data_IF_765497062576
#
_entry.id   IF_765497062576
#
_cell.length_a   1.000
_cell.length_b   1.000
_cell.length_c   1.000
_cell.angle_alpha   90.00
_cell.angle_beta   90.00
_cell.angle_gamma   90.00
#
_symmetry.space_group_name_H-M   'P 1'
#
loop_
_entity.id
_entity.type
_entity.pdbx_description
1 polymer ?
#
# COMPACT_ATOMS: atom_id res chain seq x y z
N UNK A 1 -27.79 6.12 1.45
CA UNK A 1 -26.86 4.99 1.10
C UNK A 1 -25.76 5.36 1.66
N UNK A 2 -24.90 4.00 1.49
CA UNK A 2 -23.53 4.05 2.73
C UNK A 2 -22.52 3.58 1.12
N UNK A 3 -21.53 4.46 0.91
CA UNK A 3 -20.53 4.46 -0.10
C UNK A 3 -19.55 4.65 0.67
N UNK A 4 -18.74 3.04 0.43
CA UNK A 4 -17.19 3.32 1.39
C UNK A 4 -15.90 3.24 -0.01
N UNK A 5 -15.06 4.06 -0.08
CA UNK A 5 -14.14 5.04 -0.65
C UNK A 5 -12.91 5.11 -0.24
N UNK A 6 -12.83 4.08 1.13
CA UNK A 6 -11.55 4.14 2.01
C UNK A 6 -10.49 2.98 1.70
N UNK A 7 -10.97 2.39 0.39
CA UNK A 7 -10.41 1.05 0.08
C UNK A 7 -8.77 0.82 0.08
N UNK A 8 -7.47 1.75 0.28
CA UNK A 8 -6.50 1.72 0.81
C UNK A 8 -5.87 1.67 1.93
N UNK A 9 -6.72 2.25 2.74
CA UNK A 9 -6.76 1.61 4.16
C UNK A 9 -7.09 0.23 4.60
N UNK A 10 -8.30 0.01 4.28
CA UNK A 10 -8.67 -1.37 4.00
C UNK A 10 -9.83 -1.89 3.58
N UNK A 11 -10.20 -2.84 3.22
CA UNK A 11 -11.39 -3.21 2.54
C UNK A 11 -12.31 -4.49 3.18
N UNK A 12 -13.37 -4.29 2.72
CA UNK A 12 -14.21 -5.79 3.61
C UNK A 12 -13.61 -6.90 2.39
N UNK A 13 -13.97 -8.03 3.20
CA UNK A 13 -13.81 -8.74 2.79
C UNK A 13 -14.28 -9.66 2.17
N UNK A 14 -13.95 -10.15 0.98
CA UNK A 14 -14.54 -10.74 -0.19
C UNK A 14 -15.57 -11.74 0.09
N UNK A 15 -16.31 -12.20 -0.41
CA UNK A 15 -17.73 -12.75 -0.02
C UNK A 15 -17.22 -14.58 0.15
N UNK A 16 -16.54 -14.64 -0.96
CA UNK A 16 -16.00 -15.98 -1.21
C UNK A 16 -14.45 -16.54 0.04
N UNK A 17 -13.67 -15.27 0.03
CA UNK A 17 -12.90 -15.58 1.21
C UNK A 17 -13.86 -16.37 2.70
N UNK A 18 -14.75 -14.98 2.62
CA UNK A 18 -15.47 -15.15 3.91
C UNK A 18 -16.12 -16.46 4.38
N UNK A 19 -16.58 -17.00 3.19
CA UNK A 19 -17.08 -18.69 2.81
C UNK A 19 -15.60 -19.64 3.63
N UNK A 20 -14.37 -19.76 2.56
CA UNK A 20 -13.49 -20.21 3.05
C UNK A 20 -13.28 -19.69 4.75
N UNK A 21 -12.95 -18.79 4.93
CA UNK A 21 -12.73 -18.08 6.44
C UNK A 21 -13.64 -18.92 7.49
N UNK A 22 -15.18 -19.31 7.21
CA UNK A 22 -15.78 -19.95 7.95
C UNK A 22 -16.11 -20.96 8.01
N UNK A 23 -15.74 -21.90 6.90
CA UNK A 23 -15.79 -23.10 6.73
C UNK A 23 -14.47 -23.86 7.17
N UNK A 24 -13.26 -23.35 7.14
CA UNK A 24 -11.95 -23.60 8.00
C UNK A 24 -11.38 -23.29 9.43
N UNK A 25 -12.83 -22.83 10.25
CA UNK A 25 -12.64 -22.87 11.17
C UNK A 25 -12.54 -23.57 12.63
N UNK A 26 -12.78 -24.65 12.17
CA UNK A 26 -12.68 -26.19 13.03
C UNK A 26 -10.98 -26.70 12.22
N UNK A 27 -10.73 -26.44 11.91
CA UNK A 27 -9.13 -26.75 11.07
C UNK A 27 -8.04 -26.07 12.51
N UNK A 28 -8.12 -26.77 13.41
CA UNK A 28 -7.71 -26.48 14.26
C UNK A 28 -6.03 -27.22 15.00
N UNK A 29 -5.59 -28.40 14.28
CA UNK A 29 -4.71 -29.42 14.58
C UNK A 29 -3.19 -28.30 14.02
N UNK A 30 -2.45 -29.39 15.01
CA UNK A 30 -1.01 -28.90 15.07
C UNK A 30 -0.09 -29.22 13.78
N UNK A 31 -0.04 -28.60 12.45
CA UNK A 31 0.45 -28.89 11.55
C UNK A 31 2.06 -29.92 11.82
N UNK A 32 2.45 -30.25 12.54
CA UNK A 32 3.91 -30.01 13.15
C UNK A 32 3.54 -31.42 13.98
N UNK A 33 2.29 -32.44 13.80
CA UNK A 33 2.45 -33.77 14.58
C UNK A 33 1.44 -34.23 13.83
N UNK A 34 1.86 -35.44 13.99
CA UNK A 34 1.33 -37.03 13.21
C UNK A 34 -0.44 -37.30 13.31
N UNK A 35 -0.98 -37.03 14.65
CA UNK A 35 -2.56 -37.28 14.53
C UNK A 35 -3.65 -36.54 13.53
N UNK A 36 -4.86 -37.30 13.52
CA UNK A 36 -5.38 -36.97 12.12
C UNK A 36 -5.32 -35.28 12.20
N UNK A 37 -6.13 -34.97 13.21
CA UNK A 37 -6.11 -33.64 13.05
C UNK A 37 -4.89 -32.42 12.74
N UNK A 38 -3.82 -32.83 12.75
CA UNK A 38 -2.23 -32.55 12.89
C UNK A 38 -2.14 -32.43 11.18
N UNK A 39 -2.64 -33.52 10.59
CA UNK A 39 -2.18 -34.28 9.18
C UNK A 39 -3.56 -33.20 8.30
N UNK A 40 -4.52 -32.94 8.64
CA UNK A 40 -5.32 -32.09 8.10
C UNK A 40 -5.19 -30.74 7.81
N UNK A 41 -4.49 -30.17 8.92
CA UNK A 41 -4.22 -28.77 9.22
C UNK A 41 -3.01 -28.95 8.21
N UNK A 42 -2.02 -29.70 8.14
CA UNK A 42 -0.82 -29.67 7.17
C UNK A 42 -1.26 -29.74 5.47
N UNK A 43 -1.98 -30.24 5.28
CA UNK A 43 -2.79 -30.49 3.80
C UNK A 43 -3.46 -29.55 3.42
N UNK A 44 -4.30 -28.82 4.53
CA UNK A 44 -5.11 -27.21 4.33
C UNK A 44 -3.85 -26.03 3.81
N UNK A 45 -3.33 -26.34 5.41
CA UNK A 45 -1.44 -25.27 4.95
C UNK A 45 -0.95 -25.25 3.39
N UNK A 46 -0.61 -26.69 2.87
CA UNK A 46 -0.13 -26.78 1.35
C UNK A 46 -0.47 -26.82 0.47
N UNK A 47 -2.05 -26.42 0.76
CA UNK A 47 -2.90 -26.41 -0.37
C UNK A 47 -2.94 -24.12 -0.75
N UNK A 48 -2.78 -24.23 0.66
CA UNK A 48 -2.72 -22.60 0.64
C UNK A 48 -1.20 -21.81 0.07
N UNK A 49 -0.54 -22.54 0.79
CA UNK A 49 0.96 -22.51 -0.14
C UNK A 49 0.95 -22.38 -1.58
N UNK A 50 0.48 -23.31 -2.17
CA UNK A 50 0.09 -23.74 -3.79
C UNK A 50 -0.77 -22.60 -4.21
N UNK A 51 -1.41 -22.37 -3.53
CA UNK A 51 -2.16 -20.86 -4.40
C UNK A 51 -1.35 -19.42 -3.95
N UNK A 52 -0.79 -19.33 -3.08
CA UNK A 52 0.21 -18.17 -2.31
C UNK A 52 1.22 -18.35 -3.78
N UNK A 53 1.77 -19.52 -4.42
CA UNK A 53 3.09 -19.51 -5.12
C UNK A 53 2.39 -19.59 -6.61
N UNK A 54 1.40 -19.81 -6.58
CA UNK A 54 0.76 -19.94 -7.98
C UNK A 54 -0.24 -18.60 -8.35
N UNK A 55 -0.74 -17.81 -7.59
CA UNK A 55 -1.27 -16.88 -7.54
C UNK A 55 -0.27 -15.62 -7.32
N UNK A 56 0.94 -15.72 -6.98
CA UNK A 56 1.78 -14.89 -7.51
C UNK A 56 3.26 -15.06 -8.07
N UNK A 57 3.21 -16.32 -9.13
CA UNK A 57 3.98 -16.80 -9.99
C UNK A 57 5.55 -16.81 -9.26
N UNK A 58 5.15 -17.53 -7.89
CA UNK A 58 6.70 -17.31 -7.34
C UNK A 58 7.28 -18.84 -7.36
N UNK A 59 8.66 -18.71 -7.77
CA UNK A 59 9.27 -20.40 -7.93
C UNK A 59 9.14 -21.05 -6.25
N UNK A 60 9.66 -22.17 -6.81
CA UNK A 60 9.39 -23.80 -5.66
C UNK A 60 10.78 -23.36 -4.45
N UNK A 61 11.45 -22.64 -5.50
CA UNK A 61 12.87 -22.67 -4.42
C UNK A 61 12.72 -21.56 -3.72
N UNK A 62 11.81 -20.56 -4.23
CA UNK A 62 11.78 -18.93 -3.05
C UNK A 62 10.94 -19.71 -1.59
N UNK A 63 10.84 -18.55 -0.93
CA UNK A 63 10.15 -18.55 -0.13
C UNK A 63 8.89 -17.32 0.25
N UNK A 64 8.00 -17.86 0.84
CA UNK A 64 6.75 -17.31 1.19
C UNK A 64 6.10 -17.23 2.54
N UNK A 65 6.55 -16.57 3.52
CA UNK A 65 6.31 -16.78 5.03
C UNK A 65 5.03 -15.64 5.51
N UNK A 66 4.15 -16.11 5.97
CA UNK A 66 2.95 -15.48 6.85
C UNK A 66 3.30 -14.81 7.83
N UNK A 67 3.18 -13.09 8.10
CA UNK A 67 3.39 -12.45 8.77
C UNK A 67 2.05 -11.59 9.41
N UNK A 68 1.94 -11.24 10.64
CA UNK A 68 0.83 -10.52 10.96
C UNK A 68 0.61 -9.21 10.08
N UNK A 69 0.67 -8.83 9.52
CA UNK A 69 0.79 -7.63 8.35
C UNK A 69 2.27 -6.98 7.36
N UNK A 70 2.08 -6.36 6.67
CA UNK A 70 3.15 -5.60 5.52
C UNK A 70 4.16 -5.05 6.62
N UNK A 71 3.46 -4.52 7.54
CA UNK A 71 4.82 -4.08 8.88
C UNK A 71 5.51 -4.67 9.51
N UNK A 72 4.88 -5.87 10.33
CA UNK A 72 5.72 -7.37 10.24
C UNK A 72 6.58 -7.30 9.32
N UNK A 73 6.70 -7.71 8.25
CA UNK A 73 7.45 -7.97 7.23
C UNK A 73 8.50 -6.96 6.36
N UNK A 74 7.95 -5.76 6.20
CA UNK A 74 9.10 -4.47 6.06
C UNK A 74 10.08 -4.31 7.21
N UNK A 75 9.67 -4.36 8.81
CA UNK A 75 11.08 -5.05 9.84
C UNK A 75 11.35 -5.89 9.99
N UNK A 76 10.69 -6.91 9.40
CA UNK A 76 11.44 -8.42 9.29
C UNK A 76 12.78 -7.96 8.21
N UNK A 77 12.42 -7.54 6.83
CA UNK A 77 13.53 -6.81 5.87
C UNK A 77 14.46 -6.01 5.95
N UNK A 78 14.18 -4.64 6.98
CA UNK A 78 15.29 -4.09 6.93
C UNK A 78 15.93 -4.57 8.11
N UNK A 79 15.42 -4.73 9.26
CA UNK A 79 16.09 -5.39 10.58
C UNK A 79 17.40 -6.44 10.11
N UNK A 80 16.77 -7.28 9.10
CA UNK A 80 17.41 -8.64 8.61
C UNK A 80 19.20 -7.55 8.29
N UNK A 81 19.07 -6.31 7.96
CA UNK A 81 20.44 -5.50 7.31
C UNK A 81 21.18 -4.72 8.37
N UNK A 82 20.42 -4.52 9.46
CA UNK A 82 20.97 -3.70 10.86
C UNK A 82 21.63 -5.26 11.22
N UNK A 83 20.94 -6.02 11.32
CA UNK A 83 21.71 -7.49 12.00
C UNK A 83 23.17 -7.85 11.44
N UNK A 84 22.84 -7.72 10.16
CA UNK A 84 24.42 -8.04 9.74
C UNK A 84 25.51 -6.84 9.29
N UNK A 85 24.98 -5.28 9.65
CA UNK A 85 25.71 -4.59 10.09
C UNK A 85 26.37 -5.21 11.17
N UNK A 86 25.45 -4.98 11.97
CA UNK A 86 26.21 -5.06 13.15
C UNK A 86 26.87 -6.53 13.87
N UNK A 87 26.81 -7.13 12.95
CA UNK A 87 27.76 -8.76 12.42
C UNK A 87 28.83 -8.76 11.47
N UNK A 88 29.46 -7.00 11.19
CA UNK A 88 30.55 -6.85 10.44
C UNK A 88 30.12 -6.62 9.04
N UNK A 89 29.37 -7.02 8.66
CA UNK A 89 28.99 -6.95 6.97
C UNK A 89 30.29 -6.15 6.13
N UNK A 90 29.89 -4.48 7.10
CA UNK A 90 30.44 -3.78 6.09
C UNK A 90 29.89 -2.58 5.58
N UNK A 91 28.65 -3.23 5.30
CA UNK A 91 27.43 -2.32 4.28
C UNK A 91 26.49 -1.67 5.59
N UNK A 92 26.75 -0.39 5.46
CA UNK A 92 25.76 0.53 6.72
C UNK A 92 24.66 1.60 5.66
N UNK A 93 24.45 1.09 4.67
CA UNK A 93 23.63 2.48 3.79
C UNK A 93 22.56 1.62 3.40
N UNK A 94 21.06 2.19 3.69
CA UNK A 94 19.97 1.76 2.68
C UNK A 94 19.17 2.91 2.40
N UNK A 95 18.77 2.77 1.00
CA UNK A 95 17.95 3.82 0.00
C UNK A 95 16.62 3.11 -0.19
N UNK A 96 16.18 4.36 0.06
CA UNK A 96 14.73 4.44 0.04
C UNK A 96 13.86 5.67 -0.31
N UNK A 97 12.52 5.95 -0.17
CA UNK A 97 12.15 7.10 -0.97
C UNK A 97 11.26 8.06 0.34
N UNK A 98 11.13 9.30 -0.12
CA UNK A 98 10.35 10.09 0.79
C UNK A 98 8.76 9.81 0.59
N UNK A 99 8.43 8.87 0.02
CA UNK A 99 7.13 8.18 -0.29
C UNK A 99 6.45 6.87 0.31
N UNK A 100 7.45 6.90 1.28
CA UNK A 100 7.35 5.69 1.92
C UNK A 100 6.04 5.66 3.12
N UNK A 101 5.51 4.47 3.18
CA UNK A 101 5.04 4.23 4.64
C UNK A 101 5.37 4.20 5.79
N UNK A 102 5.05 4.64 7.20
CA UNK A 102 5.46 4.96 8.64
C UNK A 102 5.93 3.65 8.61
N UNK A 103 5.41 2.23 8.39
CA UNK A 103 6.51 1.16 8.71
C UNK A 103 7.43 0.50 7.72
N UNK A 104 8.27 1.46 7.13
CA UNK A 104 9.93 1.33 6.48
C UNK A 104 9.94 2.56 6.86
N UNK A 105 9.60 3.68 7.34
CA UNK A 105 10.64 5.15 7.78
C UNK A 105 10.68 4.89 9.43
N UNK A 106 9.80 4.17 10.02
CA UNK A 106 9.91 4.11 11.49
C UNK A 106 11.35 3.41 11.78
N UNK A 107 11.66 2.46 11.14
CA UNK A 107 12.16 1.02 11.72
C UNK A 107 13.29 1.28 10.65
N UNK A 108 13.79 2.16 9.71
CA UNK A 108 14.98 2.98 9.29
C UNK A 108 15.55 4.18 10.24
N UNK A 109 14.79 4.82 10.32
CA UNK A 109 15.09 5.89 11.77
C UNK A 109 15.54 4.95 13.38
N UNK A 110 14.87 3.50 13.49
CA UNK A 110 15.70 3.18 14.32
C UNK A 110 17.10 2.47 14.32
N UNK A 111 17.23 2.15 12.97
CA UNK A 111 17.90 1.27 12.29
C UNK A 111 19.78 2.89 12.07
N UNK A 112 19.49 4.33 11.92
CA UNK A 112 20.03 5.15 12.25
C UNK A 112 20.78 5.77 13.59
N UNK A 113 19.44 4.80 14.24
CA UNK A 113 20.59 5.02 16.03
C UNK A 113 21.46 3.92 16.39
N UNK A 114 21.71 3.21 15.27
CA UNK A 114 22.93 2.30 15.42
C UNK A 114 24.25 2.35 14.33
N UNK A 115 24.11 3.18 13.66
CA UNK A 115 24.92 3.85 12.47
C UNK A 115 24.81 3.53 11.24
N UNK A 116 23.71 3.39 10.57
CA UNK A 116 22.95 2.98 9.55
C UNK A 116 22.58 4.38 8.84
N UNK A 117 23.29 4.50 7.84
CA UNK A 117 23.06 5.88 7.08
C UNK A 117 21.62 5.36 6.12
N UNK A 118 20.42 6.23 5.39
CA UNK A 118 19.98 5.97 5.03
C UNK A 118 19.63 7.48 3.91
N UNK A 119 19.51 7.04 3.00
CA UNK A 119 19.16 8.26 1.69
C UNK A 119 17.84 8.03 1.34
N UNK A 120 17.18 9.32 1.23
CA UNK A 120 15.41 8.65 0.70
C UNK A 120 15.60 9.79 -0.24
N UNK A 121 15.50 8.63 -1.54
CA UNK A 121 15.27 9.57 -3.26
C UNK A 121 13.65 10.41 -2.94
N UNK A 122 14.21 11.16 -3.51
CA UNK A 122 12.66 12.76 -4.02
C UNK A 122 11.74 12.03 -4.96
N UNK A 123 10.52 12.74 -5.08
CA UNK A 123 9.67 12.02 -6.39
C UNK A 123 10.08 13.44 -7.63
N UNK A 124 9.13 12.98 -8.61
CA UNK A 124 8.97 14.01 -9.51
C UNK A 124 7.49 14.59 -9.01
N UNK A 125 6.72 15.25 -9.76
CA UNK A 125 5.46 16.24 -9.91
C UNK A 125 4.11 14.80 -10.33
N UNK A 126 4.48 13.76 -10.48
CA UNK A 126 4.27 12.50 -11.32
C UNK A 126 4.08 11.51 -9.63
N UNK A 127 4.86 11.74 -8.70
CA UNK A 127 5.05 10.89 -7.26
C UNK A 127 5.98 9.88 -8.08
N UNK A 128 6.90 9.56 -8.61
CA UNK A 128 7.84 8.60 -9.40
C UNK A 128 9.29 9.28 -9.01
N UNK A 129 9.95 7.80 -8.36
CA UNK A 129 11.19 8.27 -8.61
C UNK A 129 12.03 7.63 -9.66
N UNK A 130 13.03 8.59 -9.53
CA UNK A 130 13.92 7.91 -11.04
C UNK A 130 14.78 7.10 -10.94
N UNK A 131 15.06 6.23 -11.59
CA UNK A 131 15.70 4.45 -11.89
C UNK A 131 17.39 5.49 -11.71
N UNK A 132 17.42 6.66 -12.72
CA UNK A 132 18.84 7.40 -12.37
C UNK A 132 19.32 7.78 -11.64
N UNK A 133 18.17 8.42 -10.35
CA UNK A 133 18.95 8.96 -8.88
C UNK A 133 18.93 7.60 -7.82
N UNK A 134 18.14 6.62 -8.27
CA UNK A 134 18.75 5.67 -7.41
C UNK A 134 20.23 4.70 -8.34
N UNK A 135 20.62 4.70 -9.05
CA UNK A 135 21.96 4.16 -9.77
C UNK A 135 22.68 5.27 -8.69
N UNK A 136 22.62 6.64 -9.26
CA UNK A 136 23.36 7.54 -8.51
C UNK A 136 23.26 7.20 -7.28
N UNK A 137 22.89 6.87 -6.33
CA UNK A 137 22.66 6.48 -5.04
C UNK A 137 23.67 5.51 -4.24
N UNK A 138 23.49 4.97 -5.12
CA UNK A 138 24.03 3.27 -5.02
C UNK A 138 25.23 3.53 -4.93
N UNK A 139 26.15 2.99 -3.83
CA UNK A 139 27.43 2.52 -3.59
C UNK A 139 27.79 1.40 -3.27
N UNK A 140 29.40 1.33 -3.12
CA UNK A 140 29.61 -0.36 -2.37
C UNK A 140 28.83 -0.36 -0.78
N UNK A 141 28.53 0.57 -0.18
CA UNK A 141 28.28 0.51 1.37
C UNK A 141 26.42 0.42 1.47
N UNK A 142 26.18 0.09 0.26
CA UNK A 142 24.48 0.05 0.25
C UNK A 142 23.84 -1.50 0.51
N UNK A 143 23.70 -1.75 1.83
CA UNK A 143 22.96 -3.36 1.71
C UNK A 143 21.54 -3.63 1.13
N UNK A 144 20.78 -2.54 1.50
CA UNK A 144 19.20 -2.51 0.88
C UNK A 144 19.13 -1.52 -0.04
N UNK A 145 18.36 -1.69 -0.59
CA UNK A 145 16.97 -0.43 -1.89
C UNK A 145 15.65 -1.50 -1.17
N UNK A 146 14.79 0.23 -0.67
CA UNK A 146 13.71 -0.28 -0.51
C UNK A 146 12.63 0.91 -0.86
N UNK A 147 11.79 0.17 -1.70
CA UNK A 147 11.27 1.01 -2.33
C UNK A 147 9.50 0.39 -2.45
N UNK A 148 8.70 1.57 -2.04
CA UNK A 148 7.02 0.89 -2.32
C UNK A 148 6.81 0.42 -3.19
N UNK A 149 5.82 -0.51 -3.55
CA UNK A 149 5.10 -0.12 -5.05
C UNK A 149 4.57 0.64 -5.68
N UNK A 150 3.74 0.87 -4.70
CA UNK A 150 2.62 2.08 -5.34
C UNK A 150 2.13 3.07 -4.11
N UNK A 151 2.01 3.87 -3.87
CA UNK A 151 1.52 5.04 -2.87
C UNK A 151 0.46 4.92 -2.35
N UNK A 152 -0.02 4.38 -1.41
CA UNK A 152 -1.39 4.18 -0.84
C UNK A 152 -1.56 5.63 -0.41
N UNK A 153 -1.78 7.19 -0.70
CA UNK A 153 -2.02 8.40 -0.51
C UNK A 153 -2.24 8.64 -1.93
N UNK A 154 -1.04 8.71 -3.27
CA UNK A 154 -1.07 9.36 -4.29
C UNK A 154 -1.40 8.18 -5.64
N UNK A 155 -1.52 6.94 -5.38
CA UNK A 155 -1.53 5.45 -5.97
C UNK A 155 -0.42 6.15 -7.11
N UNK A 156 0.74 6.63 -6.95
CA UNK A 156 1.75 6.42 -8.11
C UNK A 156 2.45 5.40 -8.02
N UNK A 157 2.61 4.56 -8.83
CA UNK A 157 3.10 3.13 -9.09
C UNK A 157 4.73 3.26 -9.51
N UNK A 158 5.62 2.71 -8.79
CA UNK A 158 6.73 2.99 -9.11
C UNK A 158 6.96 2.24 -10.50
N UNK A 159 8.99 2.47 -10.70
CA UNK A 159 9.09 1.11 -11.63
C UNK A 159 9.92 0.25 -11.22
N UNK A 160 8.90 -0.37 -10.35
CA UNK A 160 9.67 -1.81 -9.40
C UNK A 160 10.87 -2.68 -10.27
N UNK A 161 10.34 -3.44 -12.14
CA UNK A 161 11.26 -3.81 -12.21
C UNK A 161 12.54 -3.58 -12.92
N UNK A 162 12.47 -2.17 -13.02
CA UNK A 162 13.91 -1.50 -13.41
C UNK A 162 14.43 -1.18 -12.75
N UNK A 163 13.50 -0.65 -11.41
CA UNK A 163 14.51 -0.35 -10.05
C UNK A 163 15.62 -2.09 -9.74
N UNK A 164 14.46 -2.98 -9.46
CA UNK A 164 15.05 -4.14 -8.93
C UNK A 164 16.24 -4.72 -10.14
N UNK A 165 16.05 -4.59 -11.56
CA UNK A 165 17.12 -4.95 -12.12
C UNK A 165 18.12 -3.95 -11.81
N UNK A 166 18.08 -2.31 -12.10
CA UNK A 166 19.40 -2.23 -11.42
C UNK A 166 20.27 -2.10 -10.10
N UNK A 167 19.14 -2.51 -8.98
CA UNK A 167 19.96 -3.03 -7.69
C UNK A 167 20.80 -4.65 -8.17
N UNK A 168 20.03 -5.39 -9.19
CA UNK A 168 20.76 -6.42 -9.15
C UNK A 168 22.14 -6.73 -9.95
N UNK A 169 22.26 -5.51 -10.70
CA UNK A 169 23.51 -5.06 -11.84
C UNK A 169 24.40 -4.72 -10.66
N UNK A 170 24.42 -4.06 -9.16
CA UNK A 170 25.35 -4.14 -8.45
C UNK A 170 25.15 -4.77 -7.56
N UNK A 171 24.69 -6.24 -7.73
CA UNK A 171 24.32 -6.84 -6.67
C UNK A 171 23.86 -6.63 -5.20
N UNK A 172 23.04 -5.42 -5.39
CA UNK A 172 22.16 -4.97 -4.05
C UNK A 172 21.02 -5.66 -3.87
N UNK A 173 20.31 -6.19 -2.94
CA UNK A 173 19.47 -6.45 -2.40
C UNK A 173 18.32 -5.39 -2.73
N UNK A 174 17.22 -6.12 -3.23
CA UNK A 174 15.75 -5.13 -3.50
C UNK A 174 14.19 -4.97 -2.49
N UNK A 175 13.71 -4.80 -2.07
CA UNK A 175 12.35 -4.70 -1.04
C UNK A 175 11.66 -3.94 -1.65
N UNK A 176 10.21 -4.25 -1.82
CA UNK A 176 9.53 -3.66 -2.18
C UNK A 176 8.28 -3.71 -1.09
N UNK A 177 7.90 -2.66 -0.77
CA UNK A 177 6.26 -2.29 0.03
C UNK A 177 5.08 -2.80 -0.84
N UNK A 178 4.67 -3.30 -1.23
CA UNK A 178 3.63 -3.86 -2.21
C UNK A 178 2.02 -4.18 -0.99
N UNK A 179 2.16 -3.70 -0.39
CA UNK A 179 0.27 -3.61 -0.03
C UNK A 179 -0.43 -3.33 -0.57
N UNK A 180 -0.29 -2.78 -1.54
CA UNK A 180 -1.19 -1.51 -2.73
C UNK A 180 -1.55 -1.78 -3.55
N UNK A 181 -0.22 -2.91 -4.51
CA UNK A 181 0.16 -4.16 -5.40
C UNK A 181 -1.24 -4.74 -6.03
N UNK A 182 -1.25 -6.10 -5.35
CA UNK A 182 -2.13 -7.09 -5.18
C UNK A 182 -3.82 -7.22 -5.15
N UNK A 183 -4.34 -7.28 -6.37
CA UNK A 183 -5.68 -7.02 -6.88
C UNK A 183 -5.96 -5.68 -8.04
N UNK A 184 -4.99 -4.73 -7.95
CA UNK A 184 -4.27 -3.61 -8.68
C UNK A 184 -3.72 -3.45 -9.67
N UNK A 185 -3.01 -4.11 -9.76
CA UNK A 185 -1.83 -4.53 -10.94
C UNK A 185 -1.28 -5.92 -10.81
N UNK A 186 -0.88 -6.29 -11.88
CA UNK A 186 -0.61 -7.54 -12.09
C UNK A 186 0.47 -7.73 -11.27
N UNK A 187 0.84 -8.82 -10.54
CA UNK A 187 1.94 -9.21 -9.78
C UNK A 187 2.38 -10.57 -10.08
N UNK A 188 3.49 -10.76 -10.49
CA UNK A 188 4.54 -11.84 -11.23
C UNK A 188 5.89 -11.67 -10.36
N UNK A 189 6.38 -12.69 -9.89
CA UNK A 189 7.11 -12.38 -8.59
C UNK A 189 8.70 -12.66 -9.52
N UNK A 190 8.31 -13.40 -10.48
CA UNK A 190 9.79 -13.96 -11.39
C UNK A 190 9.88 -12.69 -12.24
N UNK A 191 9.06 -12.24 -12.94
CA UNK A 191 9.06 -11.06 -13.63
C UNK A 191 9.54 -9.68 -13.17
N UNK A 192 9.13 -9.50 -11.91
CA UNK A 192 9.46 -8.25 -11.33
C UNK A 192 10.47 -8.21 -10.66
N UNK A 193 11.17 -9.75 -10.16
CA UNK A 193 12.93 -10.18 -10.23
C UNK A 193 13.16 -9.20 -8.95
N UNK A 194 12.33 -8.98 -7.91
CA UNK A 194 12.64 -8.22 -6.70
C UNK A 194 13.08 -9.44 -5.76
N UNK A 195 13.66 -9.22 -4.70
CA UNK A 195 14.52 -10.25 -3.56
C UNK A 195 13.76 -10.23 -2.43
N UNK A 196 12.56 -9.32 -2.10
CA UNK A 196 11.36 -9.66 -0.87
C UNK A 196 9.99 -8.41 -1.71
N UNK A 197 9.21 -9.17 -1.37
CA UNK A 197 7.91 -8.39 -1.37
C UNK A 197 6.92 -8.71 -0.47
N UNK A 198 6.65 -7.64 0.15
CA UNK A 198 5.60 -8.01 1.68
C UNK A 198 4.31 -7.36 1.18
N UNK A 199 3.31 -7.37 1.92
CA UNK A 199 1.94 -7.52 1.76
C UNK A 199 0.92 -8.29 2.80
N UNK A 200 -0.47 -7.18 2.71
CA UNK A 200 -1.32 -7.49 3.77
C UNK A 200 -2.59 -8.21 3.39
N UNK A 201 -3.18 -9.31 3.87
CA UNK A 201 -4.59 -9.54 3.01
C UNK A 201 -5.88 -8.66 3.23
N UNK A 202 -5.81 -7.92 4.15
CA UNK A 202 -6.47 -6.69 4.29
C UNK A 202 -6.85 -5.39 3.34
N UNK A 203 -5.90 -5.80 2.74
CA UNK A 203 -5.79 -4.64 1.24
C UNK A 203 -6.22 -5.21 -0.16
N UNK A 204 -6.29 -6.40 -0.19
CA UNK A 204 -6.88 -6.94 -1.69
C UNK A 204 -8.12 -7.72 -0.83
N UNK A 205 -9.24 -7.77 -0.06
CA UNK A 205 -10.36 -8.21 0.49
C UNK A 205 -10.06 -9.41 0.96
N UNK A 206 -8.55 -10.02 1.83
CA UNK A 206 -8.34 -10.76 2.82
C UNK A 206 -8.48 -10.15 3.97
N UNK A 207 -8.53 -11.13 4.59
CA UNK A 207 -8.74 -10.84 6.01
C UNK A 207 -7.92 -9.80 6.88
N UNK A 208 -7.78 -9.52 8.26
CA UNK A 208 -6.87 -8.59 8.71
C UNK A 208 -5.87 -9.38 9.73
N UNK A 209 -5.06 -9.08 10.01
CA UNK A 209 -4.28 -9.93 11.20
C UNK A 209 -3.27 -10.75 10.66
N UNK A 210 -3.34 -11.15 9.17
CA UNK A 210 -2.50 -11.64 8.37
C UNK A 210 -1.87 -11.12 6.76
N UNK A 211 -0.60 -11.47 6.59
CA UNK A 211 0.26 -10.61 5.76
C UNK A 211 1.51 -11.96 5.18
N UNK A 212 2.20 -11.51 4.30
CA UNK A 212 3.30 -12.36 3.66
C UNK A 212 4.48 -11.47 3.54
N UNK A 213 4.99 -12.17 3.21
CA UNK A 213 7.12 -11.48 2.73
C UNK A 213 7.57 -13.13 2.18
N UNK A 214 7.42 -12.84 0.79
CA UNK A 214 8.35 -13.22 0.17
C UNK A 214 9.40 -13.40 -0.12
N UNK A 215 10.52 -13.91 0.56
CA UNK A 215 11.97 -13.88 -0.07
C UNK A 215 12.53 -14.78 -1.05
N UNK A 216 12.96 -13.99 -2.01
CA UNK A 216 13.69 -14.72 -3.03
C UNK A 216 14.83 -15.88 -2.67
N UNK A 217 15.02 -16.48 -3.46
CA UNK A 217 15.92 -17.81 -2.97
C UNK A 217 17.68 -17.01 -2.76
N UNK A 218 18.06 -17.66 -1.60
CA UNK A 218 19.67 -17.15 -1.40
C UNK A 218 19.31 -15.95 -0.91
N UNK A 219 18.73 -14.91 -1.11
CA UNK A 219 18.57 -13.67 -0.48
C UNK A 219 18.27 -13.64 0.96
N UNK A 220 19.65 -12.55 1.61
CA UNK A 220 20.03 -12.84 2.93
C UNK A 220 18.62 -12.86 3.75
N UNK A 221 18.74 -13.22 4.86
CA UNK A 221 17.73 -13.14 5.62
C UNK A 221 17.68 -13.51 7.64
N UNK A 222 17.22 -12.76 8.30
CA UNK A 222 17.68 -12.99 9.77
C UNK A 222 15.92 -12.65 10.10
N UNK A 223 15.58 -14.34 10.93
CA UNK A 223 14.15 -13.72 11.58
C UNK A 223 14.24 -12.76 12.19
N UNK A 224 12.77 -12.02 12.56
CA UNK A 224 12.71 -10.64 13.39
C UNK A 224 11.93 -11.28 14.15
N UNK A 225 11.35 -12.43 14.09
CA UNK A 225 10.52 -13.24 15.43
C UNK A 225 11.40 -14.98 15.87
N UNK A 226 11.89 -15.09 16.54
CA UNK A 226 12.69 -16.32 17.27
C UNK A 226 12.06 -17.21 17.72
N UNK A 227 11.91 -18.82 17.49
CA UNK A 227 11.63 -19.86 18.25
C UNK A 227 11.89 -20.82 17.46
N UNK A 228 10.96 -22.08 16.89
CA UNK A 228 10.91 -23.14 16.74
C UNK A 228 11.12 -23.06 15.14
N UNK A 229 12.05 -23.58 14.87
CA UNK A 229 12.73 -23.64 13.37
C UNK A 229 11.70 -24.99 12.55
N UNK A 230 10.38 -25.69 12.70
CA UNK A 230 9.52 -26.03 12.78
C UNK A 230 8.28 -25.54 11.96
N UNK A 231 8.86 -24.16 12.14
CA UNK A 231 7.44 -23.56 11.58
C UNK A 231 8.34 -22.67 10.89
N UNK A 232 7.53 -22.52 9.24
CA UNK A 232 8.42 -21.83 7.94
C UNK A 232 9.55 -22.02 8.03
N UNK A 233 9.98 -23.34 8.10
CA UNK A 233 11.51 -23.16 8.00
C UNK A 233 12.81 -22.34 8.94
N UNK A 234 11.69 -22.17 10.12
CA UNK A 234 12.31 -20.96 11.48
C UNK A 234 12.54 -19.83 11.07
N UNK A 235 12.29 -19.20 9.58
CA UNK A 235 11.81 -17.84 9.57
C UNK A 235 11.47 -17.07 10.07
N UNK A 236 9.76 -17.51 10.39
CA UNK A 236 8.88 -16.75 11.22
C UNK A 236 8.73 -17.76 12.18
N UNK A 237 8.86 -17.89 13.66
CA UNK A 237 8.52 -18.53 14.46
C UNK A 237 7.17 -18.13 14.69
N UNK A 238 6.59 -19.27 15.81
CA UNK A 238 4.85 -18.68 16.32
C UNK A 238 3.91 -19.31 15.43
N UNK A 239 3.26 -20.27 16.43
CA UNK A 239 1.94 -20.42 15.70
C UNK A 239 1.16 -20.24 14.48
N UNK A 240 0.74 -20.46 13.21
CA UNK A 240 0.25 -20.36 12.54
C UNK A 240 -0.79 -20.07 12.79
N UNK A 241 -1.53 -18.90 12.29
CA UNK A 241 -2.89 -18.19 11.86
C UNK A 241 -3.27 -18.86 10.65
N UNK A 242 -4.19 -20.18 10.97
CA UNK A 242 -4.36 -21.07 9.76
C UNK A 242 -5.41 -20.51 9.37
N UNK A 243 -6.72 -20.14 9.94
CA UNK A 243 -7.77 -19.64 9.39
C UNK A 243 -7.63 -18.07 8.51
N UNK A 244 -6.34 -17.37 8.86
CA UNK A 244 -6.83 -16.13 8.39
C UNK A 244 -5.40 -16.81 6.87
N UNK A 245 -4.48 -17.43 7.13
CA UNK A 245 -3.94 -17.98 6.03
C UNK A 245 -4.35 -18.77 4.84
N UNK A 246 -5.90 -19.38 4.95
CA UNK A 246 -6.22 -20.12 4.19
C UNK A 246 -6.96 -19.26 3.69
N UNK A 247 -7.43 -18.08 4.25
CA UNK A 247 -8.44 -16.84 3.74
C UNK A 247 -7.95 -16.22 2.61
N UNK A 248 -6.84 -15.45 3.02
CA UNK A 248 -5.63 -15.06 2.35
C UNK A 248 -4.99 -15.80 1.11
N UNK A 249 -4.71 -17.16 1.48
CA UNK A 249 -4.22 -17.67 0.03
C UNK A 249 -5.55 -17.52 -0.58
N UNK A 250 -6.85 -17.38 -0.51
CA UNK A 250 -7.74 -17.45 -1.82
C UNK A 250 -8.25 -16.00 -2.18
N UNK A 251 -7.79 -14.95 -0.96
CA UNK A 251 -7.98 -13.89 -1.53
C UNK A 251 -6.63 -13.27 -2.69
N UNK A 252 -6.04 -13.78 -2.45
CA UNK A 252 -4.50 -13.49 -3.34
C UNK A 252 -4.78 -13.97 -4.76
N UNK A 253 -5.64 -15.52 -4.85
CA UNK A 253 -5.91 -16.20 -5.58
C UNK A 253 -6.88 -15.62 -6.75
N UNK A 254 -7.81 -14.91 -6.05
CA UNK A 254 -9.10 -13.84 -6.75
C UNK A 254 -8.62 -12.71 -7.08
N UNK A 255 -7.87 -12.04 -6.14
CA UNK A 255 -7.26 -10.58 -6.26
C UNK A 255 -6.26 -10.78 -7.68
N UNK A 256 -5.36 -11.34 -7.74
CA UNK A 256 -4.38 -11.61 -9.23
C UNK A 256 -4.69 -12.25 -10.13
N UNK A 257 -5.98 -12.75 -9.92
CA UNK A 257 -6.91 -13.40 -11.35
C UNK A 257 -6.87 -12.38 -12.48
N UNK A 258 -6.93 -13.10 -13.68
CA UNK A 258 -6.82 -12.08 -14.56
C UNK A 258 -7.98 -11.42 -15.33
N UNK A 259 -9.15 -12.28 -14.38
CA UNK A 259 -10.76 -11.77 -14.67
C UNK A 259 -10.58 -10.71 -13.50
N UNK A 260 -10.21 -10.70 -12.33
CA UNK A 260 -10.52 -9.71 -11.28
C UNK A 260 -9.79 -8.31 -12.02
N UNK A 261 -8.97 -8.39 -12.80
CA UNK A 261 -7.59 -7.61 -13.05
C UNK A 261 -8.23 -6.98 -14.37
N UNK A 262 -8.62 -7.65 -15.22
CA UNK A 262 -9.60 -6.94 -16.32
C UNK A 262 -10.79 -6.41 -15.96
N UNK A 263 -11.62 -6.62 -14.68
CA UNK A 263 -12.60 -5.91 -14.20
C UNK A 263 -11.90 -4.77 -13.38
N UNK A 264 -10.70 -4.85 -12.85
CA UNK A 264 -10.46 -3.25 -12.31
C UNK A 264 -9.52 -2.31 -13.17
N UNK A 265 -9.59 -3.06 -14.76
CA UNK A 265 -8.92 -2.24 -15.27
C UNK A 265 -9.86 -1.67 -16.73
N UNK A 266 -10.91 -2.40 -16.36
CA UNK A 266 -11.71 -1.30 -17.03
C UNK A 266 -13.21 -0.80 -16.34
N UNK A 267 -14.18 -1.67 -15.35
CA UNK A 267 -15.20 -0.91 -15.04
C UNK A 267 -14.71 -0.62 -14.01
N UNK A 268 -13.52 -0.53 -12.97
CA UNK A 268 -13.41 0.24 -11.52
C UNK A 268 -12.29 1.76 -12.16
N UNK A 269 -11.62 1.61 -13.94
CA UNK A 269 -11.09 2.52 -14.22
C UNK A 269 -12.14 3.59 -14.76
N UNK A 270 -13.33 2.74 -14.82
CA UNK A 270 -14.37 3.80 -15.90
C UNK A 270 -15.02 4.74 -15.00
N UNK A 271 -15.35 4.02 -13.55
CA UNK A 271 -16.11 4.71 -12.16
C UNK A 271 -14.73 5.53 -11.68
N UNK A 272 -13.92 5.28 -11.88
CA UNK A 272 -13.18 6.02 -11.29
C UNK A 272 -12.79 7.67 -12.23
N UNK A 273 -13.14 7.12 -13.63
CA UNK A 273 -12.56 8.65 -13.95
C UNK A 273 -13.75 8.63 -14.57
N UNK A 274 -15.12 8.83 -14.14
CA UNK A 274 -16.40 9.61 -13.98
C UNK A 274 -16.31 10.22 -13.09
N UNK A 275 -15.38 10.11 -11.81
CA UNK A 275 -15.62 10.05 -10.17
C UNK A 275 -14.49 11.74 -10.77
N UNK A 276 -13.63 11.54 -11.25
CA UNK A 276 -12.49 12.11 -11.57
C UNK A 276 -12.70 13.68 -12.57
N UNK A 277 -13.61 12.93 -13.32
CA UNK A 277 -14.50 13.65 -14.41
C UNK A 277 -15.28 15.40 -13.99
N UNK A 278 -16.01 14.49 -13.00
CA UNK A 278 -16.64 15.20 -12.19
C UNK A 278 -16.17 16.11 -11.20
N UNK A 279 -15.11 15.83 -10.31
CA UNK A 279 -14.59 16.54 -9.70
C UNK A 279 -13.86 17.86 -10.70
N UNK A 280 -13.48 17.24 -11.69
CA UNK A 280 -12.69 18.43 -12.15
C UNK A 280 -13.36 19.71 -12.63
N UNK A 281 -14.79 18.98 -12.90
CA UNK A 281 -15.64 20.05 -13.03
C UNK A 281 -16.16 21.46 -12.13
N UNK A 282 -15.35 21.29 -10.68
CA UNK A 282 -15.64 21.97 -9.85
C UNK A 282 -14.42 23.01 -9.58
N UNK A 283 -15.00 24.34 -9.62
CA UNK A 283 -14.26 25.39 -9.73
C UNK A 283 -12.90 25.08 -8.31
N UNK A 284 -11.79 25.42 -8.89
CA UNK A 284 -10.72 25.27 -8.03
C UNK A 284 -9.99 24.22 -7.13
N UNK A 285 -10.09 23.12 -8.39
CA UNK A 285 -10.36 21.50 -7.42
C UNK A 285 -9.22 21.45 -8.74
N UNK A 286 -8.34 20.61 -7.85
CA UNK A 286 -6.66 19.43 -8.80
C UNK A 286 -6.38 18.07 -8.70
N UNK A 287 -6.71 17.18 -9.54
CA UNK A 287 -6.28 15.94 -9.61
C UNK A 287 -4.83 15.52 -9.43
N UNK A 288 -3.92 14.66 -8.83
CA UNK A 288 -2.79 14.24 -8.57
C UNK A 288 -2.42 13.11 -9.54
N UNK A 289 -1.00 13.26 -9.90
CA UNK A 289 -0.83 11.77 -10.79
C UNK A 289 -1.37 11.39 -11.96
N UNK A 290 -1.10 11.76 -12.80
CA UNK A 290 -1.37 11.46 -14.44
C UNK A 290 -2.79 9.99 -14.23
N UNK A 291 -3.26 9.47 -14.67
CA UNK A 291 -4.27 7.99 -14.82
C UNK A 291 -3.32 7.28 -15.34
N UNK A 292 -1.94 7.20 -15.77
CA UNK A 292 -1.16 6.30 -16.65
C UNK A 292 -0.52 5.95 -15.81
N UNK A 293 -0.22 6.62 -14.82
CA UNK A 293 1.14 6.64 -14.07
C UNK A 293 0.50 6.08 -12.52
N UNK A 294 -0.75 5.99 -12.11
CA UNK A 294 -1.49 5.34 -10.65
C UNK A 294 -2.12 4.04 -11.02
N UNK A 295 -2.52 3.68 -9.65
CA UNK A 295 -3.35 2.70 -9.15
C UNK A 295 -5.03 3.29 -10.30
N UNK A 296 -5.76 2.07 -10.87
CA UNK A 296 -6.91 1.92 -10.95
C UNK A 296 -8.16 2.27 -10.45
N UNK A 297 -7.78 2.35 -8.64
CA UNK A 297 -9.21 2.20 -8.37
C UNK A 297 -9.02 3.56 -6.99
N UNK A 298 -8.10 4.86 -7.44
CA UNK A 298 -7.72 5.69 -6.37
C UNK A 298 -7.70 6.97 -7.52
N UNK A 299 -9.09 8.52 -7.18
CA UNK A 299 -8.44 9.47 -7.43
C UNK A 299 -7.97 10.39 -5.75
N UNK A 300 -7.29 11.16 -6.12
CA UNK A 300 -6.50 11.89 -5.09
C UNK A 300 -7.07 13.44 -5.67
N UNK A 301 -7.41 14.11 -5.14
CA UNK A 301 -7.64 15.81 -5.27
C UNK A 301 -7.88 16.46 -4.54
N UNK A 302 -7.29 17.36 -4.25
CA UNK A 302 -7.10 18.83 -3.53
C UNK A 302 -8.60 19.79 -3.88
N UNK A 303 -9.27 20.24 -2.91
CA UNK A 303 -10.26 21.79 -2.96
C UNK A 303 -9.72 22.68 -2.35
N UNK A 304 -9.35 23.18 -2.96
CA UNK A 304 -9.01 24.67 -2.63
C UNK A 304 -9.86 25.36 -1.44
N UNK A 305 -9.64 26.06 -0.34
CA UNK A 305 -10.20 26.52 0.04
C UNK A 305 -10.80 25.77 1.07
N UNK A 306 -11.14 24.24 1.55
CA UNK A 306 -11.41 23.47 2.02
C UNK A 306 -10.25 22.53 3.24
N UNK A 307 -10.70 22.08 4.68
CA UNK A 307 -9.91 21.78 4.86
C UNK A 307 -10.32 20.38 4.90
N UNK A 308 -9.28 19.14 4.73
CA UNK A 308 -10.03 18.05 4.58
C UNK A 308 -10.90 17.69 5.38
N UNK A 309 -10.42 17.59 6.75
CA UNK A 309 -11.06 17.25 7.60
C UNK A 309 -12.63 17.47 7.55
N UNK A 310 -12.91 18.59 7.23
CA UNK A 310 -14.37 19.34 7.15
C UNK A 310 -15.15 18.54 6.38
N UNK A 311 -14.21 18.29 4.92
CA UNK A 311 -14.73 17.87 4.05
C UNK A 311 -15.47 16.22 4.67
N UNK A 312 -14.06 15.50 5.44
CA UNK A 312 -14.59 14.19 5.93
C UNK A 312 -15.75 14.35 6.82
N UNK A 313 -15.68 15.13 7.67
CA UNK A 313 -17.49 15.47 8.35
C UNK A 313 -18.14 15.08 7.63
N UNK A 314 -18.42 16.55 6.94
CA UNK A 314 -19.74 16.31 5.92
C UNK A 314 -20.31 14.80 5.07
N UNK A 315 -19.11 14.72 4.25
CA UNK A 315 -19.33 12.93 3.68
C UNK A 315 -19.94 12.49 4.79
N UNK A 316 -18.94 12.43 5.67
CA UNK A 316 -20.08 10.90 6.66
C UNK A 316 -20.90 11.06 7.37
N UNK A 317 -21.06 12.32 7.52
CA UNK A 317 -22.64 12.75 7.78
C UNK A 317 -23.83 12.34 6.62
N UNK A 318 -23.50 12.36 5.67
CA UNK A 318 -24.25 11.29 4.25
C UNK A 318 -23.89 9.95 3.90
N UNK A 319 -23.22 9.09 4.60
CA UNK A 319 -22.91 7.96 4.39
C UNK A 319 -21.58 7.92 3.48
N UNK A 320 -20.94 9.19 3.42
CA UNK A 320 -19.57 8.56 2.43
C UNK A 320 -18.63 8.58 3.52
N UNK A 321 -17.50 7.66 3.03
CA UNK A 321 -16.55 6.89 3.69
C UNK A 321 -15.01 7.36 2.73
N UNK A 322 -14.57 8.03 2.80
CA UNK A 322 -13.63 8.77 2.13
C UNK A 322 -12.09 8.76 3.82
N UNK A 323 -10.62 9.29 2.36
CA UNK A 323 -10.01 9.63 3.97
C UNK A 323 -9.02 10.89 3.27
N UNK A 324 -8.20 11.71 4.12
CA UNK A 324 -7.23 12.31 3.91
C UNK A 324 -6.03 11.78 3.48
N UNK A 325 -4.97 12.33 2.95
CA UNK A 325 -3.50 12.23 3.13
C UNK A 325 -2.70 12.50 4.17
N UNK A 326 -3.44 13.48 4.85
CA UNK A 326 -2.88 13.68 6.99
C UNK A 326 -2.88 12.09 7.45
N UNK A 327 -1.92 11.59 8.30
CA UNK A 327 -2.15 10.78 9.63
C UNK A 327 -3.16 11.76 10.47
N UNK A 328 -4.69 11.33 10.80
CA UNK A 328 -4.88 11.52 11.64
C UNK A 328 -4.55 10.67 13.46
N UNK A 329 -3.73 11.05 13.58
CA UNK A 329 -3.06 10.84 14.80
C UNK A 329 -3.83 12.19 15.42
N UNK A 330 -4.43 11.76 16.53
CA UNK A 330 -5.30 13.32 17.23
C UNK A 330 -4.22 14.54 17.66
N UNK A 331 -3.07 14.13 17.73
CA UNK A 331 -2.41 14.92 18.09
C UNK A 331 -1.12 16.11 16.93
N UNK A 332 -1.02 15.83 15.87
CA UNK A 332 -0.53 16.53 15.27
C UNK A 332 -1.11 16.80 13.39
N UNK A 333 -1.64 17.60 12.99
CA UNK A 333 -1.92 18.00 12.42
C UNK A 333 -1.45 17.86 11.10
N UNK A 334 -0.23 17.34 10.35
CA UNK A 334 0.66 17.48 9.41
C UNK A 334 -0.47 17.12 8.30
N UNK A 335 0.46 18.38 7.20
CA UNK A 335 -0.76 17.49 5.72
C UNK A 335 0.61 16.33 5.13
N UNK A 336 -0.09 15.90 4.44
CA UNK A 336 0.70 14.78 3.78
C UNK A 336 2.19 15.15 3.25
N UNK A 337 2.76 14.73 3.58
CA UNK A 337 4.57 14.75 3.20
C UNK A 337 4.44 14.30 1.39
N UNK A 338 3.60 13.64 1.59
CA UNK A 338 3.67 12.52 -0.06
C UNK A 338 2.79 13.62 -0.76
N UNK A 339 2.09 14.95 -0.38
CA UNK A 339 1.55 15.18 -1.17
C UNK A 339 2.40 16.51 -1.40
N UNK A 340 2.74 16.72 -0.30
CA UNK A 340 3.96 17.94 -0.60
C UNK A 340 5.19 17.72 -1.06
N UNK A 341 5.82 16.67 -0.86
CA UNK A 341 6.40 15.87 -2.03
C UNK A 341 6.11 16.26 -3.84
N UNK A 342 4.87 15.90 -3.77
CA UNK A 342 4.36 16.52 -5.69
C UNK A 342 4.16 17.43 -5.25
N UNK A 343 5.17 18.99 -4.53
CA UNK A 343 5.52 20.57 -5.13
C UNK A 343 4.32 21.36 -4.57
N UNK A 344 3.56 20.79 -3.62
CA UNK A 344 2.51 21.50 -3.38
C UNK A 344 2.65 21.69 -2.06
N UNK A 345 1.82 23.36 -1.56
CA UNK A 345 1.98 23.72 -0.27
C UNK A 345 1.17 23.13 0.59
N UNK A 346 2.10 23.45 1.78
CA UNK A 346 0.97 22.45 2.76
C UNK A 346 -0.73 22.79 2.87
N UNK A 347 -1.07 24.14 2.91
CA UNK A 347 -2.81 24.27 2.75
C UNK A 347 -3.58 23.57 1.88
N UNK A 348 -2.87 23.24 0.35
CA UNK A 348 -3.24 22.54 -0.32
C UNK A 348 -3.17 21.31 -0.23
N UNK A 349 -2.39 21.01 0.34
CA UNK A 349 -2.20 19.17 1.27
C UNK A 349 -3.20 19.11 2.13
N UNK A 350 -3.05 19.85 3.08
CA UNK A 350 -4.18 20.20 4.15
C UNK A 350 -5.96 19.55 2.98
N UNK A 351 -5.75 20.65 2.24
CA UNK A 351 -7.04 19.98 1.39
C UNK A 351 -6.91 19.04 0.54
N UNK A 352 -6.46 18.01 0.59
CA UNK A 352 -6.31 16.93 -0.28
C UNK A 352 -6.92 15.73 0.42
N UNK A 353 -8.28 15.41 -0.55
CA UNK A 353 -9.01 13.66 0.04
C UNK A 353 -8.44 13.08 -1.16
N UNK A 354 -8.98 11.69 -0.37
CA UNK A 354 -8.42 10.30 -1.38
C UNK A 354 -9.92 9.45 -1.31
N UNK A 355 -10.04 9.04 -2.57
CA UNK A 355 -11.31 8.16 -2.75
C UNK A 355 -11.15 7.30 -3.59
N UNK A 356 -10.80 5.98 -3.16
CA UNK A 356 -10.88 4.95 -3.32
C UNK A 356 -11.52 3.74 -3.51
N UNK A 357 -11.65 3.45 -4.87
CA UNK A 357 -12.77 2.45 -5.08
C UNK A 357 -12.22 1.04 -4.44
N UNK A 358 -13.22 0.24 -4.97
CA UNK A 358 -13.40 -1.67 -5.11
C UNK A 358 -14.20 -1.92 -5.90
N UNK A 359 -13.64 -3.34 -6.34
CA UNK A 359 -14.52 -4.24 -7.52
C UNK A 359 -16.19 -3.72 -6.64
N UNK A 360 -15.93 -3.82 -5.41
CA UNK A 360 -17.60 -3.68 -5.03
C UNK A 360 -18.08 -1.95 -5.29
N UNK A 361 -17.63 -1.07 -5.43
CA UNK A 361 -17.98 0.32 -5.76
C UNK A 361 -19.02 -0.09 -7.04
N UNK A 362 -20.42 0.62 -6.94
CA UNK A 362 -21.38 0.44 -8.20
C UNK A 362 -21.21 1.94 -8.81
N UNK A 363 -22.21 2.09 -9.70
CA UNK A 363 -22.34 3.16 -10.58
C UNK A 363 -22.98 4.27 -9.49
N UNK A 364 -24.64 3.70 -9.00
CA UNK A 364 -25.04 4.47 -8.38
C UNK A 364 -24.56 5.09 -6.84
N UNK A 365 -23.61 4.22 -6.63
CA UNK A 365 -22.76 5.16 -5.83
C UNK A 365 -21.85 6.15 -5.94
N UNK A 366 -21.29 6.26 -7.23
CA UNK A 366 -20.36 7.32 -8.04
C UNK A 366 -21.51 8.10 -7.98
N UNK A 367 -22.94 7.95 -8.91
CA UNK A 367 -23.75 9.20 -9.06
C UNK A 367 -24.36 9.73 -7.63
N UNK A 368 -24.55 9.21 -6.66
CA UNK A 368 -24.71 9.63 -5.44
C UNK A 368 -23.77 10.81 -4.55
N UNK A 369 -22.09 10.03 -4.83
CA UNK A 369 -21.09 10.94 -5.03
C UNK A 369 -20.60 12.53 -4.89
N UNK A 370 -21.21 12.24 -6.30
CA UNK A 370 -21.02 13.12 -7.56
C UNK A 370 -22.34 14.10 -7.04
N UNK A 371 -23.60 14.20 -7.06
CA UNK A 371 -24.18 14.68 -6.36
C UNK A 371 -24.24 15.99 -5.00
N UNK A 372 -23.29 14.73 -3.97
CA UNK A 372 -23.15 15.36 -2.63
C UNK A 372 -21.75 16.08 -2.87
N UNK A 373 -20.92 15.68 -3.59
CA UNK A 373 -20.14 16.67 -4.01
C UNK A 373 -20.43 18.34 -4.49
N UNK A 374 -21.44 18.04 -5.30
CA UNK A 374 -22.33 19.67 -5.63
C UNK A 374 -22.17 20.61 -4.93
N UNK A 375 -22.83 20.08 -3.93
CA UNK A 375 -23.46 20.74 -2.62
C UNK A 375 -22.71 20.75 -1.38
N UNK A 376 -21.90 19.35 -0.79
CA UNK A 376 -20.95 20.05 -0.17
C UNK A 376 -19.99 21.40 -0.12
N UNK A 377 -19.10 20.88 -1.32
CA UNK A 377 -18.34 21.52 -1.95
C UNK A 377 -18.29 23.41 -1.74
N UNK A 378 -19.32 23.71 -2.24
CA UNK A 378 -20.17 25.18 -2.16
C UNK A 378 -20.53 25.44 -0.53
N UNK A 379 -20.89 24.52 -0.01
CA UNK A 379 -21.58 25.06 0.91
C UNK A 379 -20.37 25.07 2.36
N UNK A 380 -19.15 24.25 2.19
CA UNK A 380 -18.00 24.50 3.10
C UNK A 380 -17.37 26.08 2.73
N UNK A 381 -17.00 26.12 1.42
CA UNK A 381 -16.89 27.15 1.00
C UNK A 381 -17.30 28.49 1.17
N UNK A 382 -18.57 28.50 1.45
CA UNK A 382 -19.19 29.95 1.91
C UNK A 382 -18.91 30.01 3.35
N UNK A 383 -18.84 29.18 4.35
CA UNK A 383 -17.91 29.60 5.60
C UNK A 383 -16.65 29.48 5.87
N UNK A 384 -16.15 29.52 4.66
CA UNK A 384 -14.46 29.28 4.86
C UNK A 384 -13.85 30.91 4.81
N UNK A 385 -13.15 31.07 5.69
CA UNK A 385 -12.54 32.38 5.74
C UNK A 385 -11.44 32.80 4.76
N UNK A 386 -10.72 31.78 4.49
CA UNK A 386 -9.46 31.59 3.94
C UNK A 386 -10.08 31.63 2.34
N UNK A 387 -10.78 30.94 2.12
CA UNK A 387 -11.47 30.73 0.26
C UNK A 387 -12.06 32.49 0.28
N UNK A 388 -13.11 32.97 1.12
CA UNK A 388 -13.81 34.19 0.76
C UNK A 388 -13.00 35.52 0.60
N UNK A 389 -11.08 35.22 1.54
CA UNK A 389 -10.22 36.34 1.48
C UNK A 389 -9.61 36.22 0.06
N UNK A 390 -9.46 35.23 -0.27
CA UNK A 390 -9.04 34.96 -1.75
C UNK A 390 -9.25 35.54 -2.80
N UNK A 391 -10.66 35.39 -2.77
CA UNK A 391 -11.86 36.01 -4.17
C UNK A 391 -11.97 37.28 -3.97
N UNK A 392 -11.69 37.98 -2.64
CA UNK A 392 -11.48 39.19 -3.01
C UNK A 392 -10.46 40.09 -3.06
N UNK A 393 -9.33 39.33 -2.77
CA UNK A 393 -8.35 39.72 -3.37
C UNK A 393 -7.78 39.39 -5.04
N UNK A 394 -8.45 38.68 -5.77
CA UNK A 394 -8.01 38.44 -7.01
C UNK A 394 -9.58 39.27 -7.70
N UNK A 395 -10.33 39.47 -7.20
CA UNK A 395 -11.64 40.92 -7.41
C UNK A 395 -10.32 41.99 -7.54
N UNK A 396 -10.12 42.35 -6.26
CA UNK A 396 -9.48 44.13 -6.22
C UNK A 396 -8.52 43.67 -7.26
N UNK A 397 -7.31 42.90 -7.69
CA UNK A 397 -6.20 42.58 -8.87
C UNK A 397 -6.99 42.77 -10.22
N UNK A 398 -7.89 42.23 -10.29
CA UNK A 398 -8.88 42.31 -11.79
C UNK A 398 -9.40 43.81 -11.96
N UNK A 399 -9.90 44.61 -10.41
CA UNK A 399 -10.23 45.50 -10.53
C UNK A 399 -9.29 47.01 -10.96
N UNK A 400 -8.04 46.66 -10.83
CA UNK A 400 -6.59 47.72 -10.43
C UNK A 400 -5.87 47.40 -11.42
#
# INVERSE_FOLDING_TARGET
MEVYLDNNSTTPMDPKVKEIYAETIDIFGNANVIYKQGIETRAALNEAYDKMYDGLNASDADDIIFTSSTTEGNNAVIKTFLDAFLKGSGKNHIITTVAEHASIKSPLAYCKTFGMEVTYLDTNENGLVSVDDLRAAMTEKTALVSVLFASNETGAIQPIKEMARACRDMNIPFHTDAAQAIGKVKVDLQDLGVDYFTFSGHKFHGPKGVGGLFIKAKAPYTPLIHGSKNVMGGKRAGSVYNNGVFAMAEAVKIANSDENLEYMNTEVVRLRNKLEDAILQIPDTKSYVPREHRLNNIVVASFRGIEGEAMLWDMNENGIYISTGSSCSSEDLEASAVVEALGEKVEIANATVMFALSKFTTEEQIDYLIEKLGTIVPRIREISMTYAKQEAFSQFIEEH
#
